data_IF_491428259715
#
_entry.id   IF_491428259715
#
_cell.length_a   1.000
_cell.length_b   1.000
_cell.length_c   1.000
_cell.angle_alpha   90.00
_cell.angle_beta   90.00
_cell.angle_gamma   90.00
#
_symmetry.space_group_name_H-M   'P 1'
#
loop_
_entity.id
_entity.type
_entity.pdbx_description
1 polymer ?
#
# COMPACT_ATOMS: atom_id res chain seq x y z
N UNK A 1 8.70 -10.87 -19.82
CA UNK A 1 7.35 -11.09 -18.85
C UNK A 1 7.96 -12.01 -17.90
N UNK A 2 7.79 -11.36 -16.30
CA UNK A 2 8.28 -12.12 -15.45
C UNK A 2 6.72 -11.69 -14.42
N UNK A 3 6.65 -12.84 -14.00
CA UNK A 3 5.37 -12.82 -12.59
C UNK A 3 5.90 -13.88 -11.34
N UNK A 4 5.91 -12.80 -10.21
CA UNK A 4 5.71 -13.21 -9.09
C UNK A 4 4.49 -13.64 -8.39
N UNK A 5 4.13 -14.64 -7.61
CA UNK A 5 3.21 -14.65 -6.58
C UNK A 5 3.64 -15.04 -5.53
N UNK A 6 3.50 -14.39 -3.97
CA UNK A 6 3.36 -14.73 -3.18
C UNK A 6 2.18 -14.64 -2.19
N UNK A 7 2.27 -16.03 -0.88
CA UNK A 7 1.20 -16.17 -0.28
C UNK A 7 2.27 -16.14 0.93
N UNK A 8 1.86 -15.37 2.04
CA UNK A 8 2.75 -15.47 3.12
C UNK A 8 2.03 -15.30 4.71
N UNK A 9 2.28 -15.41 5.98
CA UNK A 9 1.95 -14.77 7.05
C UNK A 9 3.35 -14.73 7.50
N UNK A 10 3.57 -13.91 8.07
CA UNK A 10 4.09 -13.31 9.41
C UNK A 10 3.38 -12.87 10.61
N UNK A 11 4.23 -13.80 11.91
CA UNK A 11 4.00 -13.57 13.03
C UNK A 11 5.06 -12.73 13.96
N UNK A 12 4.32 -11.65 15.00
CA UNK A 12 5.78 -11.66 16.01
C UNK A 12 5.53 -11.35 16.89
N UNK A 13 5.99 -10.36 18.45
CA UNK A 13 5.39 -9.83 19.37
C UNK A 13 6.11 -8.28 19.34
N UNK A 14 6.54 -7.90 18.35
CA UNK A 14 7.06 -6.49 17.91
C UNK A 14 7.38 -6.45 16.03
N UNK A 15 6.56 -5.61 15.43
CA UNK A 15 7.48 -5.44 13.95
C UNK A 15 8.35 -4.63 13.64
N UNK A 16 8.18 -3.41 14.35
CA UNK A 16 9.08 -1.81 14.27
C UNK A 16 9.47 -1.79 15.34
N UNK A 17 11.06 -1.25 15.25
CA UNK A 17 11.91 -0.23 15.94
C UNK A 17 11.15 1.09 16.25
N UNK A 18 10.73 2.01 15.28
CA UNK A 18 9.79 2.98 15.15
C UNK A 18 8.25 3.26 15.06
N UNK A 19 7.75 3.87 15.21
CA UNK A 19 6.44 3.81 15.10
C UNK A 19 5.75 3.95 13.90
N UNK A 20 4.93 2.97 13.53
CA UNK A 20 4.16 2.98 12.54
C UNK A 20 3.09 3.33 12.54
N UNK A 21 2.16 4.00 11.66
CA UNK A 21 0.33 4.12 11.81
C UNK A 21 -0.25 2.24 12.03
N UNK A 22 -1.32 2.45 13.18
CA UNK A 22 -1.47 1.59 13.37
C UNK A 22 -0.51 -0.16 14.15
N UNK A 23 0.51 0.22 14.48
CA UNK A 23 1.64 -0.76 15.32
C UNK A 23 2.42 0.02 16.39
N UNK A 24 1.85 -0.51 17.56
CA UNK A 24 2.29 0.06 18.82
C UNK A 24 3.89 -0.72 18.64
N UNK A 25 4.80 0.17 19.16
CA UNK A 25 6.02 -0.93 18.97
C UNK A 25 6.79 -1.02 20.69
N UNK A 26 5.72 -0.83 21.50
CA UNK A 26 6.33 -1.68 23.00
C UNK A 26 4.67 -2.16 23.35
N UNK A 27 5.20 -3.06 24.14
CA UNK A 27 4.11 -3.94 24.53
C UNK A 27 3.11 -3.40 25.41
N UNK A 28 1.54 -2.97 25.79
CA UNK A 28 0.65 -2.44 25.90
C UNK A 28 1.05 -3.13 27.85
N UNK A 29 1.09 -4.25 28.01
CA UNK A 29 1.78 -4.73 29.60
C UNK A 29 3.37 -5.20 29.19
N UNK A 30 4.31 -4.88 30.12
CA UNK A 30 5.95 -5.23 29.74
C UNK A 30 5.87 -6.71 30.57
N UNK A 31 4.37 -6.96 31.81
CA UNK A 31 4.58 -8.54 32.04
C UNK A 31 4.37 -9.46 31.40
N UNK A 32 3.26 -9.48 30.56
CA UNK A 32 2.78 -10.21 29.87
C UNK A 32 2.83 -9.85 28.39
N UNK A 33 3.67 -10.45 27.67
CA UNK A 33 4.19 -10.33 26.01
C UNK A 33 3.48 -11.07 25.54
N UNK A 34 3.04 -11.95 26.16
CA UNK A 34 1.77 -13.24 25.26
C UNK A 34 1.08 -12.54 24.83
N UNK A 35 -0.03 -11.36 25.06
CA UNK A 35 -0.97 -10.38 24.24
C UNK A 35 -0.54 -10.29 23.49
N UNK A 36 1.23 -9.61 22.88
CA UNK A 36 1.42 -9.10 22.08
C UNK A 36 1.57 -9.69 20.78
N UNK A 37 1.45 -11.30 20.88
CA UNK A 37 1.70 -11.80 19.57
C UNK A 37 0.40 -11.98 19.08
N UNK A 38 0.61 -11.42 18.04
CA UNK A 38 -0.35 -11.32 16.73
C UNK A 38 0.33 -11.29 15.04
N UNK A 39 -0.22 -10.83 14.21
CA UNK A 39 0.07 -10.71 12.90
C UNK A 39 1.36 -9.17 13.10
N UNK A 40 2.91 -9.65 11.93
CA UNK A 40 3.24 -8.74 11.74
C UNK A 40 2.73 -7.40 10.77
N UNK A 41 2.80 -6.07 11.17
CA UNK A 41 1.90 -4.45 10.78
C UNK A 41 2.85 -5.03 9.04
N UNK A 42 4.21 -5.54 9.07
CA UNK A 42 3.87 -5.62 7.06
C UNK A 42 3.59 -6.97 6.69
N UNK A 43 3.02 -7.57 7.37
CA UNK A 43 1.72 -8.86 6.86
C UNK A 43 1.25 -8.36 5.70
N UNK A 44 1.47 -9.12 4.62
CA UNK A 44 0.46 -9.40 3.61
C UNK A 44 0.46 -10.56 3.10
N UNK A 45 -0.98 -11.22 2.98
CA UNK A 45 -0.90 -12.26 3.18
C UNK A 45 -0.92 -12.99 0.91
N UNK A 46 -1.52 -12.24 0.50
CA UNK A 46 -1.16 -12.26 -0.62
C UNK A 46 -0.49 -11.45 -1.46
N UNK A 47 0.53 -11.17 -2.14
CA UNK A 47 0.70 -10.28 -3.60
C UNK A 47 1.63 -10.92 -4.59
N UNK A 48 1.02 -10.20 -5.54
CA UNK A 48 0.68 -10.48 -7.34
C UNK A 48 1.77 -9.09 -7.79
N UNK A 49 3.17 -9.84 -8.39
CA UNK A 49 3.95 -8.41 -9.50
C UNK A 49 4.01 -9.12 -10.42
N UNK A 50 3.35 -8.46 -11.64
CA UNK A 50 4.09 -9.25 -12.72
C UNK A 50 4.79 -7.69 -13.69
N UNK A 51 5.62 -8.35 -14.45
CA UNK A 51 6.44 -7.31 -14.92
C UNK A 51 6.85 -7.14 -16.81
N UNK A 52 6.42 -6.32 -17.26
CA UNK A 52 6.29 -6.80 -18.98
C UNK A 52 7.39 -6.08 -19.40
N UNK A 53 8.03 -6.39 -20.46
CA UNK A 53 8.62 -5.09 -21.45
C UNK A 53 8.27 -5.97 -23.10
N UNK A 54 7.93 -5.26 -23.80
CA UNK A 54 7.40 -5.40 -24.90
C UNK A 54 6.93 -4.57 -25.82
N UNK A 55 8.53 -5.29 -27.63
CA UNK A 55 8.52 -4.62 -28.48
C UNK A 55 7.05 -4.73 -29.49
N UNK A 56 6.67 -3.17 -29.93
CA UNK A 56 5.51 -2.98 -30.64
C UNK A 56 5.72 -4.15 -31.94
N UNK A 57 4.74 -4.77 -32.99
CA UNK A 57 5.24 -5.40 -33.36
C UNK A 57 5.00 -4.59 -35.15
N UNK A 58 5.00 -3.46 -34.53
CA UNK A 58 4.57 -2.24 -35.71
C UNK A 58 5.85 -1.74 -36.78
N UNK A 59 5.81 -1.53 -37.88
CA UNK A 59 7.16 -0.83 -38.78
C UNK A 59 7.71 -1.46 -39.25
N UNK A 60 9.16 -0.94 -40.03
CA UNK A 60 10.01 -1.26 -40.91
C UNK A 60 11.00 -2.86 -40.27
N UNK A 61 10.16 -3.95 -41.11
CA UNK A 61 11.12 -5.63 -40.35
C UNK A 61 9.92 -6.14 -39.55
N UNK A 62 8.98 -5.61 -39.19
CA UNK A 62 8.06 -6.10 -38.36
C UNK A 62 6.92 -6.52 -39.19
N UNK A 63 5.97 -8.26 -38.20
CA UNK A 63 4.73 -8.21 -38.72
C UNK A 63 3.84 -7.37 -39.52
N UNK A 64 3.55 -6.41 -38.97
CA UNK A 64 2.60 -5.75 -39.44
C UNK A 64 3.26 -4.03 -39.93
N UNK A 65 2.78 -3.61 -41.27
CA UNK A 65 3.22 -1.92 -41.65
C UNK A 65 4.74 -2.27 -41.80
N UNK A 66 4.85 -3.32 -42.37
CA UNK A 66 6.60 -3.52 -42.74
C UNK A 66 6.83 -3.08 -43.90
N UNK A 67 6.14 -1.78 -44.89
CA UNK A 67 6.63 -1.46 -45.72
C UNK A 67 7.29 0.01 -45.76
N UNK A 68 8.20 0.63 -46.60
CA UNK A 68 8.81 1.82 -46.44
C UNK A 68 7.71 3.22 -46.20
N UNK A 69 6.47 3.17 -46.08
CA UNK A 69 5.37 3.84 -45.78
C UNK A 69 5.58 4.63 -44.74
N UNK A 70 4.90 6.24 -45.00
CA UNK A 70 5.23 7.09 -44.03
C UNK A 70 4.64 6.46 -42.67
N UNK A 71 3.51 5.52 -42.55
CA UNK A 71 3.51 5.15 -41.66
C UNK A 71 4.02 3.79 -40.56
N UNK A 72 4.99 3.08 -41.20
CA UNK A 72 5.79 2.31 -40.90
C UNK A 72 6.85 2.92 -40.30
N UNK A 73 7.21 4.18 -40.76
CA UNK A 73 8.41 5.13 -40.29
C UNK A 73 8.00 5.30 -38.60
N UNK A 74 6.95 6.15 -38.77
CA UNK A 74 5.69 6.22 -37.27
C UNK A 74 5.98 5.58 -36.60
N UNK A 75 5.36 4.10 -36.96
CA UNK A 75 5.43 3.39 -35.78
C UNK A 75 6.07 2.39 -35.51
N UNK A 76 7.26 2.25 -36.12
CA UNK A 76 8.35 1.68 -36.05
C UNK A 76 9.56 2.57 -34.61
N UNK A 77 9.63 0.88 -33.93
CA UNK A 77 10.53 1.51 -32.25
C UNK A 77 9.80 1.96 -31.77
N UNK A 78 8.31 1.36 -31.15
CA UNK A 78 7.42 1.42 -30.29
C UNK A 78 8.09 0.62 -29.51
N UNK A 79 8.26 0.46 -27.71
CA UNK A 79 8.51 -0.24 -27.36
C UNK A 79 7.40 -0.34 -25.53
N UNK A 80 6.45 -0.67 -25.19
CA UNK A 80 6.20 -0.63 -23.67
C UNK A 80 6.53 -1.50 -23.16
N UNK A 81 6.54 -1.19 -21.59
CA UNK A 81 6.80 -1.39 -20.52
C UNK A 81 5.70 -1.43 -19.19
N UNK A 82 5.58 -2.20 -18.26
CA UNK A 82 5.14 -2.14 -17.01
C UNK A 82 5.43 -3.12 -15.82
N UNK A 83 4.59 -2.35 -14.85
CA UNK A 83 4.78 -3.25 -13.30
C UNK A 83 3.24 -3.05 -12.80
N UNK A 84 2.37 -4.28 -12.90
CA UNK A 84 1.19 -4.43 -12.06
C UNK A 84 1.53 -5.04 -10.45
N UNK A 85 0.80 -4.08 -9.21
CA UNK A 85 1.53 -4.77 -8.48
C UNK A 85 -0.32 -4.76 -7.85
N UNK A 86 -1.03 -6.20 -7.33
CA UNK A 86 -2.13 -6.62 -6.76
C UNK A 86 -1.19 -6.90 -5.09
N UNK A 87 -2.11 -6.64 -4.21
CA UNK A 87 -1.85 -7.35 -2.38
C UNK A 87 -2.94 -6.34 -1.84
N UNK A 88 -3.41 -7.76 -1.05
CA UNK A 88 -3.78 -7.82 0.36
C UNK A 88 -3.46 -6.32 1.24
N UNK A 89 -4.40 -5.66 1.74
CA UNK A 89 -4.47 -5.09 3.22
C UNK A 89 -3.39 -5.85 4.39
N UNK A 90 -2.58 -4.49 4.87
CA UNK A 90 -1.83 -4.80 5.78
C UNK A 90 -2.49 -4.64 7.11
N UNK A 91 -2.53 -5.48 7.82
CA UNK A 91 -3.02 -5.52 9.47
C UNK A 91 -2.69 -4.13 9.99
N UNK A 92 -3.75 -4.02 10.78
CA UNK A 92 -2.90 -2.71 11.94
C UNK A 92 -4.00 -2.89 13.36
N UNK A 93 -3.86 -2.10 14.48
CA UNK A 93 -4.26 -2.02 15.94
C UNK A 93 -5.19 -1.38 16.16
N UNK A 94 -5.83 -1.53 16.73
CA UNK A 94 -6.68 -0.32 17.26
C UNK A 94 -6.20 0.64 18.90
N UNK A 95 -5.67 1.45 19.15
CA UNK A 95 -5.45 2.41 19.68
C UNK A 95 -6.40 3.13 20.69
N UNK A 96 -6.11 3.51 21.81
CA UNK A 96 -6.43 4.62 22.74
C UNK A 96 -6.07 5.89 22.08
N UNK A 97 -6.82 6.87 21.87
CA UNK A 97 -6.01 8.07 21.61
C UNK A 97 -4.83 8.62 22.87
N UNK A 98 -3.95 9.01 22.47
CA UNK A 98 -2.59 9.65 23.28
C UNK A 98 -3.15 9.61 24.97
N UNK A 99 -3.93 11.06 24.82
CA UNK A 99 -5.06 11.48 25.89
C UNK A 99 -5.58 10.87 26.69
N UNK A 100 -5.99 10.03 26.64
CA UNK A 100 -6.96 8.90 27.28
C UNK A 100 -6.36 7.87 27.56
N UNK A 101 -5.27 7.66 27.88
CA UNK A 101 -4.28 6.72 28.79
C UNK A 101 -5.25 6.42 29.96
N UNK A 102 -5.52 4.91 29.65
CA UNK A 102 -6.36 4.37 30.22
C UNK A 102 -5.99 3.45 31.59
N UNK A 103 -5.23 2.81 31.28
CA UNK A 103 -4.17 1.89 32.12
C UNK A 103 -3.34 2.32 33.63
N UNK A 104 -2.96 3.89 33.28
CA UNK A 104 -1.88 4.76 34.62
C UNK A 104 -0.90 4.66 34.47
N UNK A 105 -0.43 3.47 33.40
CA UNK A 105 1.27 3.44 33.67
C UNK A 105 1.83 4.68 32.55
N UNK A 106 1.22 5.58 32.19
CA UNK A 106 1.93 6.75 31.19
C UNK A 106 2.86 6.39 29.91
N UNK A 107 1.93 5.28 29.70
CA UNK A 107 2.83 4.35 28.73
C UNK A 107 2.65 5.49 27.12
N UNK A 108 1.29 5.70 27.03
CA UNK A 108 1.06 7.08 26.12
C UNK A 108 1.75 7.95 26.18
N UNK A 109 2.25 8.31 27.32
CA UNK A 109 3.11 9.61 26.97
C UNK A 109 4.21 9.37 26.48
N UNK A 110 4.92 8.20 26.18
CA UNK A 110 6.47 7.98 25.65
C UNK A 110 5.89 8.71 23.64
N UNK A 111 5.03 8.39 23.55
CA UNK A 111 4.57 9.47 22.04
C UNK A 111 5.20 8.19 20.60
N UNK A 112 5.70 6.83 21.29
CA UNK A 112 6.40 6.11 19.90
C UNK A 112 5.14 4.69 19.57
N UNK A 113 4.05 5.65 19.76
CA UNK A 113 2.95 3.86 19.26
C UNK A 113 3.03 3.43 20.13
N UNK A 114 3.31 3.40 21.73
CA UNK A 114 3.16 2.53 22.99
C UNK A 114 1.40 3.39 23.67
N UNK A 115 0.76 3.03 22.68
CA UNK A 115 -1.10 3.08 23.02
C UNK A 115 -1.50 2.34 23.94
N UNK A 116 -2.78 2.41 24.95
CA UNK A 116 -3.34 1.13 25.73
C UNK A 116 -4.02 0.82 24.06
N UNK A 117 -4.33 -0.09 24.59
CA UNK A 117 -5.57 -1.02 23.62
C UNK A 117 -6.97 -0.53 24.23
N UNK A 118 -8.11 -0.88 23.55
CA UNK A 118 -9.54 -0.79 23.71
C UNK A 118 -9.80 -2.51 24.37
N UNK A 119 -10.98 -2.21 24.83
CA UNK A 119 -11.70 -3.63 24.63
C UNK A 119 -12.20 -3.85 23.18
N UNK A 120 -12.27 -5.12 23.14
CA UNK A 120 -13.06 -5.82 21.82
C UNK A 120 -14.21 -6.54 22.74
N UNK A 121 -15.31 -5.87 22.02
CA UNK A 121 -16.86 -7.12 22.60
C UNK A 121 -17.95 -7.03 21.29
N UNK A 122 -17.00 -7.60 20.41
CA UNK A 122 -18.10 -8.49 19.83
C UNK A 122 -16.38 -8.19 18.05
N UNK A 123 -17.97 -8.58 16.98
CA UNK A 123 -16.91 -8.85 15.69
C UNK A 123 -16.74 -7.15 15.27
N UNK A 124 -15.24 -6.92 15.08
CA UNK A 124 -15.09 -5.59 14.54
C UNK A 124 -15.01 -5.69 12.91
N UNK A 125 -15.12 -6.72 12.29
CA UNK A 125 -15.03 -6.84 10.85
C UNK A 125 -16.42 -6.25 10.33
N UNK A 126 -16.36 -5.56 8.96
CA UNK A 126 -17.84 -5.65 8.12
C UNK A 126 -17.41 -6.20 6.97
N UNK A 127 -18.14 -6.70 6.68
CA UNK A 127 -18.52 -7.27 5.02
C UNK A 127 -18.71 -6.42 3.69
N UNK A 128 -19.21 -4.99 4.15
CA UNK A 128 -18.74 -4.02 3.00
C UNK A 128 -17.99 -3.18 3.89
N UNK A 129 -16.74 -2.89 3.66
CA UNK A 129 -15.81 -1.84 3.90
C UNK A 129 -16.45 -0.29 2.62
N UNK A 130 -16.18 1.13 3.72
CA UNK A 130 -16.18 2.14 2.70
C UNK A 130 -15.05 3.16 3.50
N UNK A 131 -14.61 4.38 3.00
CA UNK A 131 -13.70 5.09 3.48
C UNK A 131 -14.26 5.66 4.70
N UNK A 132 -15.58 5.85 4.85
CA UNK A 132 -16.46 6.26 5.97
C UNK A 132 -16.35 5.66 7.59
N UNK A 133 -15.92 4.03 6.61
CA UNK A 133 -16.06 3.19 7.77
C UNK A 133 -15.73 1.95 7.53
N UNK A 134 -14.51 2.12 7.66
CA UNK A 134 -13.54 0.56 7.09
C UNK A 134 -13.88 -0.52 8.09
N UNK A 135 -13.99 -0.22 9.39
CA UNK A 135 -14.70 -1.40 10.58
C UNK A 135 -15.32 -1.01 11.56
N UNK A 136 -16.05 -2.06 12.22
CA UNK A 136 -17.01 -2.24 13.18
C UNK A 136 -16.13 -1.19 14.11
N UNK A 137 -16.62 0.54 14.51
CA UNK A 137 -16.16 1.10 15.62
C UNK A 137 -16.65 0.33 16.95
N UNK A 138 -18.45 0.24 16.88
CA UNK A 138 -18.79 -0.18 17.78
C UNK A 138 -18.61 -1.30 18.32
N UNK A 139 -17.80 -2.09 18.10
CA UNK A 139 -17.38 -3.48 18.74
C UNK A 139 -16.30 -2.91 19.66
N UNK A 140 -15.50 -1.53 19.84
CA UNK A 140 -14.92 -1.06 20.33
C UNK A 140 -15.57 -0.35 21.61
N UNK A 141 -14.39 -0.73 23.03
CA UNK A 141 -15.10 0.20 23.78
C UNK A 141 -14.18 0.96 25.02
N UNK A 142 -13.85 1.59 25.52
CA UNK A 142 -13.06 1.79 26.84
C UNK A 142 -12.92 1.02 27.67
N UNK A 143 -11.90 0.54 28.05
CA UNK A 143 -11.93 -0.44 29.38
C UNK A 143 -11.96 0.42 30.35
N UNK A 144 -12.38 -0.50 31.92
CA UNK A 144 -12.23 -0.22 33.26
C UNK A 144 -11.26 0.92 33.50
N UNK A 145 -11.51 2.06 34.25
CA UNK A 145 -9.99 2.92 34.42
C UNK A 145 -8.64 1.81 35.18
N UNK A 146 -7.54 2.19 35.22
CA UNK A 146 -6.51 1.66 35.98
C UNK A 146 -6.59 -0.03 35.24
N UNK A 147 -7.09 -0.32 33.83
CA UNK A 147 -6.88 -1.58 33.87
C UNK A 147 -6.35 -1.41 32.09
N UNK A 148 -5.74 -2.85 31.53
CA UNK A 148 -5.58 -2.57 30.17
C UNK A 148 -6.87 -3.21 29.16
N UNK A 149 -7.08 -2.78 28.06
CA UNK A 149 -8.24 -3.73 27.25
C UNK A 149 -7.91 -4.65 26.83
N UNK A 150 -8.55 -5.49 25.93
CA UNK A 150 -8.55 -6.96 25.53
C UNK A 150 -8.17 -6.88 24.36
N UNK A 151 -8.33 -5.78 23.15
CA UNK A 151 -8.10 -6.42 21.95
C UNK A 151 -6.47 -6.58 21.69
N UNK A 152 -6.53 -7.67 20.68
CA UNK A 152 -5.09 -7.99 20.06
C UNK A 152 -4.19 -7.41 19.20
N UNK A 153 -3.42 -7.02 18.97
CA UNK A 153 -2.27 -6.58 18.31
C UNK A 153 -2.92 -7.16 16.48
N UNK A 154 -2.95 -6.05 15.48
CA UNK A 154 -3.22 -6.34 14.40
C UNK A 154 -3.88 -7.21 13.88
N UNK A 155 -5.27 -6.88 14.58
CA UNK A 155 -6.61 -7.85 14.39
C UNK A 155 -7.27 -7.58 13.38
N UNK A 156 -7.36 -6.45 12.41
CA UNK A 156 -7.51 -5.89 11.40
C UNK A 156 -7.12 -5.63 10.27
N UNK A 157 -7.50 -5.46 9.18
CA UNK A 157 -7.18 -5.50 7.95
C UNK A 157 -7.36 -4.29 6.96
N UNK A 158 -6.36 -3.22 6.95
CA UNK A 158 -6.20 -2.13 5.92
C UNK A 158 -6.87 -2.37 4.61
N UNK A 159 -6.28 -1.52 4.08
CA UNK A 159 -6.73 -1.30 2.32
C UNK A 159 -6.23 -2.29 1.65
N UNK A 160 -6.39 -3.08 0.56
CA UNK A 160 -5.15 -3.53 -0.41
C UNK A 160 -4.62 -2.57 -1.16
N UNK A 161 -3.67 -2.60 -1.86
CA UNK A 161 -2.94 -1.87 -3.03
C UNK A 161 -2.83 -2.67 -4.24
N UNK A 162 -3.70 -1.87 -5.44
CA UNK A 162 -3.64 -2.33 -6.72
C UNK A 162 -3.22 -1.14 -7.28
N UNK A 163 -1.67 -1.07 -8.09
CA UNK A 163 -1.09 -0.61 -9.07
C UNK A 163 -0.57 -0.70 -10.07
N UNK A 164 -1.02 0.09 -11.36
CA UNK A 164 -0.50 -0.32 -12.99
C UNK A 164 0.43 0.95 -12.91
N UNK A 165 1.81 0.90 -13.36
CA UNK A 165 2.62 1.35 -13.75
C UNK A 165 3.30 1.13 -15.20
N UNK A 166 2.89 2.19 -16.55
CA UNK A 166 3.01 1.35 -17.47
C UNK A 166 3.99 2.75 -18.57
N UNK A 167 5.00 2.51 -19.12
CA UNK A 167 5.48 3.30 -19.94
C UNK A 167 5.47 3.01 -21.49
N UNK A 168 5.52 4.24 -22.41
CA UNK A 168 5.49 3.77 -23.82
C UNK A 168 6.77 4.72 -24.34
N UNK A 169 8.12 3.56 -25.23
CA UNK A 169 9.36 4.45 -25.39
C UNK A 169 9.36 4.46 -27.12
N UNK A 170 9.35 5.45 -28.02
CA UNK A 170 9.86 5.36 -28.88
C UNK A 170 11.35 5.86 -29.57
N UNK A 171 11.98 5.36 -30.03
CA UNK A 171 13.06 5.24 -30.71
C UNK A 171 12.94 5.92 -31.92
N UNK A 172 13.52 6.43 -32.30
CA UNK A 172 13.81 6.73 -33.73
C UNK A 172 15.56 7.16 -34.36
N UNK A 173 15.85 6.49 -35.17
CA UNK A 173 17.04 6.81 -35.55
C UNK A 173 17.00 8.42 -36.60
N UNK A 174 17.98 9.07 -35.96
CA UNK A 174 18.01 10.35 -36.98
C UNK A 174 19.33 10.20 -37.73
N UNK A 175 20.36 9.56 -37.63
CA UNK A 175 21.55 9.10 -37.83
C UNK A 175 21.99 7.45 -37.69
N UNK A 176 22.93 7.43 -38.55
CA UNK A 176 23.81 6.36 -37.86
C UNK A 176 24.25 6.06 -36.59
N UNK A 177 24.62 7.57 -36.18
CA UNK A 177 25.16 7.56 -35.08
C UNK A 177 24.21 8.55 -33.59
N UNK A 178 23.02 8.87 -34.40
CA UNK A 178 22.13 9.59 -33.71
C UNK A 178 20.79 8.97 -33.36
N UNK A 179 20.25 9.02 -32.38
CA UNK A 179 19.09 8.17 -32.13
C UNK A 179 18.19 9.30 -30.88
N UNK A 180 16.99 9.37 -31.30
CA UNK A 180 16.01 10.30 -31.02
C UNK A 180 14.99 9.35 -29.53
N UNK A 181 15.04 9.54 -28.36
CA UNK A 181 14.46 8.13 -27.56
C UNK A 181 13.19 9.29 -27.18
N UNK A 182 12.24 8.91 -27.48
CA UNK A 182 10.76 9.93 -26.34
C UNK A 182 10.03 8.52 -25.65
N UNK A 183 9.86 9.09 -24.37
CA UNK A 183 9.04 8.57 -23.49
C UNK A 183 8.05 9.21 -22.60
N UNK A 184 6.69 8.25 -22.66
CA UNK A 184 5.91 8.56 -21.60
C UNK A 184 5.94 7.59 -20.63
N UNK A 185 5.58 8.17 -19.44
CA UNK A 185 5.73 7.42 -18.37
C UNK A 185 4.31 7.62 -17.25
N UNK A 186 3.92 6.35 -17.09
CA UNK A 186 2.39 6.84 -16.57
C UNK A 186 2.72 5.74 -15.02
N UNK A 187 2.23 6.48 -14.17
CA UNK A 187 2.42 6.17 -12.58
C UNK A 187 0.59 6.22 -12.28
N UNK A 188 0.35 4.96 -11.43
CA UNK A 188 -1.02 4.75 -11.51
C UNK A 188 -1.93 4.88 -12.61
N UNK A 189 -2.09 4.31 -13.86
CA UNK A 189 -2.16 4.41 -14.85
C UNK A 189 -4.03 4.73 -14.85
N UNK A 190 -4.41 3.79 -14.10
CA UNK A 190 -5.91 3.42 -13.72
C UNK A 190 -6.76 5.25 -13.33
N UNK A 191 -5.62 5.60 -12.43
CA UNK A 191 -5.52 6.59 -11.32
C UNK A 191 -6.76 5.87 -9.76
N UNK A 192 -6.28 4.67 -9.90
CA UNK A 192 -6.91 3.58 -8.38
C UNK A 192 -6.54 4.52 -7.37
N UNK A 193 -7.57 4.72 -6.44
CA UNK A 193 -7.63 4.97 -5.48
C UNK A 193 -7.05 4.15 -4.18
N UNK A 194 -5.49 4.29 -3.87
CA UNK A 194 -5.26 3.41 -3.03
C UNK A 194 -5.04 3.82 -1.21
N UNK A 195 -5.85 3.69 -0.52
CA UNK A 195 -6.13 3.86 0.40
C UNK A 195 -4.75 3.34 1.72
N UNK A 196 -4.71 4.92 2.45
CA UNK A 196 -3.99 4.82 3.72
C UNK A 196 -4.78 3.77 4.78
N UNK A 197 -4.54 3.63 5.52
CA UNK A 197 -4.70 2.64 6.89
C UNK A 197 -5.98 3.43 7.71
N UNK A 198 -7.00 3.35 7.88
CA UNK A 198 -7.97 4.40 8.35
C UNK A 198 -7.55 4.58 9.79
N UNK A 199 -8.38 6.01 10.17
CA UNK A 199 -7.94 6.10 12.17
C UNK A 199 -8.10 4.97 12.47
N UNK A 200 -7.60 4.71 13.53
CA UNK A 200 -7.35 3.36 14.65
C UNK A 200 -7.68 3.73 16.00
N UNK A 201 -7.69 5.07 15.90
CA UNK A 201 -7.19 5.56 17.41
C UNK A 201 -8.66 5.60 17.79
N UNK A 202 -8.83 4.92 18.72
CA UNK A 202 -10.69 5.32 19.87
C UNK A 202 -10.32 6.56 20.17
N UNK A 203 -11.53 7.45 20.13
CA UNK A 203 -11.81 8.73 20.90
C UNK A 203 -11.31 10.03 19.42
N UNK A 204 -11.13 9.26 18.55
CA UNK A 204 -10.37 10.46 17.68
C UNK A 204 -11.90 10.42 16.77
N UNK A 205 -12.20 12.44 16.38
CA UNK A 205 -13.43 12.38 15.34
C UNK A 205 -13.30 11.71 13.92
N UNK A 206 -12.46 11.06 13.76
CA UNK A 206 -12.33 10.08 12.43
C UNK A 206 -12.24 8.91 12.36
N UNK A 207 -12.38 8.10 13.85
CA UNK A 207 -12.42 6.78 13.96
C UNK A 207 -13.13 5.84 13.06
N UNK A 208 -11.53 5.03 13.01
CA UNK A 208 -12.69 3.70 11.58
C UNK A 208 -12.73 4.60 10.28
N UNK A 209 -12.17 5.66 10.16
CA UNK A 209 -12.44 6.41 8.69
C UNK A 209 -11.32 6.46 8.08
N UNK A 210 -11.01 6.07 6.73
CA UNK A 210 -10.21 6.40 5.94
C UNK A 210 -10.15 7.54 5.61
N UNK A 211 -8.91 8.93 5.86
CA UNK A 211 -8.67 10.50 5.32
C UNK A 211 -7.67 10.79 4.63
N UNK A 212 -6.93 9.61 4.01
CA UNK A 212 -6.34 9.57 3.05
C UNK A 212 -6.06 8.49 2.03
N UNK A 213 -5.39 8.75 1.07
CA UNK A 213 -4.90 8.02 -0.43
C UNK A 213 -3.22 7.83 -0.39
N UNK A 214 -2.93 7.36 -1.28
CA UNK A 214 -1.20 7.34 -1.96
C UNK A 214 -1.33 8.21 -3.31
N UNK A 215 -0.55 8.63 -3.60
CA UNK A 215 -0.51 9.30 -4.63
C UNK A 215 -1.54 9.03 -5.89
N UNK A 216 -2.38 10.14 -6.20
CA UNK A 216 -2.66 9.90 -7.54
C UNK A 216 -1.97 9.58 -9.06
N UNK A 217 -2.71 9.65 -9.91
CA UNK A 217 -1.63 9.45 -11.26
C UNK A 217 -0.85 10.40 -11.58
N UNK A 218 0.28 10.11 -11.89
CA UNK A 218 0.93 10.88 -12.46
C UNK A 218 1.64 10.43 -13.79
N UNK A 219 1.88 11.73 -14.54
CA UNK A 219 2.14 11.48 -16.19
C UNK A 219 3.48 12.14 -16.58
N UNK A 220 4.49 11.98 -16.56
CA UNK A 220 5.83 12.26 -17.49
C UNK A 220 6.03 11.99 -19.13
N UNK A 221 6.51 12.89 -19.48
CA UNK A 221 7.50 12.73 -20.87
C UNK A 221 8.57 13.23 -20.32
N UNK A 222 9.44 12.27 -21.35
CA UNK A 222 10.44 13.07 -21.37
C UNK A 222 11.31 12.59 -22.72
N UNK A 223 12.16 13.64 -23.19
CA UNK A 223 13.24 13.40 -24.74
C UNK A 223 14.36 13.35 -24.15
N UNK A 224 15.16 12.20 -24.95
CA UNK A 224 16.58 12.38 -24.76
C UNK A 224 16.82 11.88 -26.40
N UNK A 225 18.13 12.75 -26.43
CA UNK A 225 18.98 12.80 -27.99
C UNK A 225 20.42 12.09 -27.31
N UNK A 226 20.59 10.98 -27.97
CA UNK A 226 21.58 9.84 -28.02
C UNK A 226 22.60 10.42 -29.04
N UNK A 227 24.15 10.36 -29.04
CA UNK A 227 24.93 10.60 -30.03
C UNK A 227 25.91 10.12 -29.33
#
# INVERSE_FOLDING_TARGET
MLASYTWSKSIDDASNFFPSAGDPNYPQNSYDLRSERGRSNFDVAHRLSVSYVYDLPFGKGRTYLGDDGAWSKLLTGWQTSGIVTLQTGRPFTVALLRELDNSGTGISALGFGANDRPNVAGDPSLGQRSPERWFNTAAFTFPPRGSFGNAGRNILDGPGYHNVNASLVKNTALSETMNLQFRAEFFNLFNHPNFNLPDNFLGSPSFGQVTSAREPRHIQFGVKLLF
#
